data_IF_406802343375
#
_entry.id   IF_406802343375
#
_cell.length_a   1.000
_cell.length_b   1.000
_cell.length_c   1.000
_cell.angle_alpha   90.00
_cell.angle_beta   90.00
_cell.angle_gamma   90.00
#
_symmetry.space_group_name_H-M   'P 1'
#
loop_
_entity.id
_entity.type
_entity.pdbx_description
1 polymer ?
#
# COMPACT_ATOMS: atom_id res chain seq x y z
N UNK A 1 8.07 -11.37 -8.61
CA UNK A 1 7.34 -10.81 -7.07
C UNK A 1 8.34 -10.80 -6.14
N UNK A 2 9.06 -11.56 -5.20
CA UNK A 2 10.16 -11.45 -4.30
C UNK A 2 10.96 -10.01 -4.40
N UNK A 3 11.73 -9.71 -5.42
CA UNK A 3 12.65 -9.06 -5.56
C UNK A 3 11.91 -7.60 -5.99
N UNK A 4 10.80 -7.85 -6.99
CA UNK A 4 10.17 -6.34 -7.30
C UNK A 4 10.26 -5.18 -6.13
N UNK A 5 9.79 -5.84 -5.30
CA UNK A 5 9.11 -4.92 -3.73
C UNK A 5 10.03 -4.19 -3.24
N UNK A 6 11.39 -4.64 -3.84
CA UNK A 6 12.16 -3.55 -3.38
C UNK A 6 12.78 -2.88 -4.48
N UNK A 7 13.24 -3.61 -5.89
CA UNK A 7 13.96 -2.83 -6.97
C UNK A 7 13.14 -2.38 -7.90
N UNK A 8 11.74 -2.50 -7.32
CA UNK A 8 10.41 -2.24 -8.53
C UNK A 8 10.48 -2.93 -9.63
N UNK A 9 9.64 -3.46 -10.51
CA UNK A 9 8.75 -4.09 -11.37
C UNK A 9 9.83 -3.83 -12.87
N UNK A 10 10.04 -2.62 -12.90
CA UNK A 10 11.09 -2.09 -14.43
C UNK A 10 12.60 -2.37 -13.70
N UNK A 11 13.09 -2.57 -12.46
CA UNK A 11 14.36 -2.61 -12.13
C UNK A 11 14.99 -1.82 -11.91
N UNK A 12 14.57 -0.24 -12.12
CA UNK A 12 15.26 0.86 -11.86
C UNK A 12 15.52 1.19 -10.16
N UNK A 13 15.11 0.36 -9.46
CA UNK A 13 15.42 0.64 -8.00
C UNK A 13 14.19 1.17 -7.55
N UNK A 14 14.28 0.70 -6.12
CA UNK A 14 13.27 1.63 -5.26
C UNK A 14 13.80 1.86 -3.65
N UNK A 15 13.54 0.79 -2.90
CA UNK A 15 14.18 0.27 -1.89
C UNK A 15 15.38 -0.12 -1.96
N UNK A 16 15.28 -1.19 -2.53
CA UNK A 16 16.64 -1.69 -2.74
C UNK A 16 17.57 -1.12 -4.36
N UNK A 17 18.62 -1.28 -4.59
CA UNK A 17 19.03 -0.58 -5.98
C UNK A 17 18.59 -1.04 -7.43
N UNK A 18 18.79 -0.21 -8.37
CA UNK A 18 19.02 -0.41 -10.19
C UNK A 18 19.30 -1.90 -9.67
N UNK A 19 18.39 -2.20 -10.80
CA UNK A 19 18.82 -3.97 -11.43
C UNK A 19 18.97 -3.87 -12.90
N UNK A 20 18.96 -3.12 -13.28
CA UNK A 20 18.73 -2.69 -15.19
C UNK A 20 20.44 -3.42 -14.88
N UNK A 21 20.43 -4.01 -16.34
CA UNK A 21 22.01 -4.84 -17.07
C UNK A 21 22.81 -3.45 -16.94
N UNK A 22 22.50 -2.13 -17.70
CA UNK A 22 22.87 -0.81 -17.77
C UNK A 22 22.58 0.21 -17.43
N UNK A 23 23.46 1.24 -16.83
CA UNK A 23 22.52 2.16 -16.40
C UNK A 23 23.17 3.25 -15.98
N UNK A 24 22.90 5.22 -16.84
CA UNK A 24 23.85 5.81 -16.44
C UNK A 24 23.10 7.01 -16.05
N UNK A 25 23.67 7.63 -14.48
CA UNK A 25 22.64 8.24 -13.62
C UNK A 25 23.92 9.91 -14.07
N UNK A 26 23.35 10.97 -14.44
CA UNK A 26 23.46 12.19 -14.55
C UNK A 26 23.52 13.32 -12.79
N UNK A 27 24.21 13.83 -12.24
CA UNK A 27 24.21 14.75 -11.04
C UNK A 27 24.25 15.70 -11.44
N UNK A 28 23.71 16.36 -10.87
CA UNK A 28 22.65 18.67 -11.27
C UNK A 28 24.67 19.26 -11.68
N UNK A 29 25.52 18.55 -11.26
CA UNK A 29 26.91 19.43 -12.25
C UNK A 29 27.01 18.61 -12.81
N UNK A 30 26.45 17.42 -13.72
CA UNK A 30 26.67 17.16 -15.12
C UNK A 30 27.47 16.33 -15.05
N UNK A 31 28.00 15.71 -14.19
CA UNK A 31 29.16 14.65 -13.60
C UNK A 31 27.91 12.80 -13.94
N UNK A 32 28.78 11.98 -14.59
CA UNK A 32 27.98 10.87 -15.11
C UNK A 32 28.64 10.23 -14.17
N UNK A 33 27.53 8.65 -13.83
CA UNK A 33 27.93 7.71 -12.89
C UNK A 33 27.16 6.45 -13.73
N UNK A 34 27.94 5.10 -14.36
CA UNK A 34 27.62 4.43 -14.85
C UNK A 34 27.83 3.40 -13.96
N UNK A 35 26.63 2.42 -13.88
CA UNK A 35 26.51 1.09 -12.97
C UNK A 35 25.67 0.02 -13.98
N UNK A 36 25.37 -1.20 -13.18
CA UNK A 36 24.22 -2.12 -13.63
C UNK A 36 24.85 -3.70 -13.84
N UNK A 37 23.82 -4.60 -13.70
CA UNK A 37 24.05 -5.78 -13.12
C UNK A 37 25.30 -6.54 -14.16
N UNK A 38 25.40 -5.77 -15.07
CA UNK A 38 26.56 -6.67 -16.47
C UNK A 38 27.73 -6.39 -15.84
N UNK A 39 27.71 -5.48 -15.39
CA UNK A 39 29.05 -4.61 -14.94
C UNK A 39 29.70 -5.18 -13.30
N UNK A 40 28.72 -5.81 -12.65
CA UNK A 40 28.83 -6.80 -11.83
C UNK A 40 29.76 -7.93 -11.71
N UNK A 41 28.64 -8.74 -12.94
CA UNK A 41 28.79 -10.23 -13.27
C UNK A 41 28.32 -11.26 -12.59
N UNK A 42 28.32 -12.39 -13.60
CA UNK A 42 27.27 -13.36 -12.90
C UNK A 42 27.30 -14.11 -11.30
N UNK A 43 28.70 -14.13 -11.42
CA UNK A 43 28.92 -14.80 -9.59
C UNK A 43 28.67 -13.98 -8.68
N UNK A 44 29.15 -12.85 -9.33
CA UNK A 44 28.97 -11.44 -7.58
C UNK A 44 27.42 -11.91 -7.56
N UNK A 45 26.63 -11.73 -8.70
CA UNK A 45 25.85 -11.22 -8.21
C UNK A 45 24.76 -12.88 -7.69
N UNK A 46 25.03 -14.12 -7.98
CA UNK A 46 24.60 -15.22 -7.39
C UNK A 46 24.57 -15.40 -6.32
N UNK A 47 26.03 -15.05 -5.55
CA UNK A 47 26.33 -14.43 -4.02
C UNK A 47 25.90 -13.15 -3.50
N UNK A 48 25.64 -12.30 -4.02
CA UNK A 48 24.39 -11.64 -3.50
C UNK A 48 23.55 -11.53 -3.38
N UNK A 49 22.61 -12.27 -4.32
CA UNK A 49 21.61 -12.97 -4.08
C UNK A 49 21.49 -14.19 -3.30
N UNK A 50 22.04 -14.77 -3.39
CA UNK A 50 22.05 -16.18 -1.80
C UNK A 50 22.56 -15.59 -0.75
N UNK A 51 23.36 -14.37 -0.48
CA UNK A 51 23.57 -13.99 0.73
C UNK A 51 22.66 -12.82 1.73
N UNK A 52 22.58 -12.36 0.92
CA UNK A 52 22.13 -10.93 0.48
C UNK A 52 23.22 -9.92 0.78
N UNK A 53 23.22 -8.93 1.82
CA UNK A 53 23.68 -7.48 1.94
C UNK A 53 23.98 -7.22 3.21
N UNK A 54 24.76 -6.38 3.70
CA UNK A 54 24.91 -5.64 4.93
C UNK A 54 23.67 -4.55 4.73
N UNK A 55 24.11 -3.87 3.42
CA UNK A 55 22.62 -2.82 3.12
C UNK A 55 21.35 -2.96 3.16
N UNK A 56 20.95 -4.40 3.93
CA UNK A 56 19.66 -4.64 4.32
C UNK A 56 18.75 -5.48 2.91
N UNK A 57 19.63 -6.10 2.18
CA UNK A 57 19.13 -7.04 1.00
C UNK A 57 18.92 -8.73 2.05
N UNK A 58 18.10 -9.22 2.08
CA UNK A 58 18.21 -10.95 2.82
C UNK A 58 18.52 -11.84 1.41
N UNK A 59 18.94 -12.69 2.57
CA UNK A 59 19.36 -13.98 1.98
C UNK A 59 18.70 -14.61 1.12
N UNK A 60 18.56 -15.35 0.42
CA UNK A 60 17.73 -16.23 -0.29
C UNK A 60 18.28 -17.49 -0.84
N UNK A 61 19.41 -18.31 -0.48
CA UNK A 61 20.15 -19.33 -0.12
C UNK A 61 19.03 -20.94 0.14
N UNK A 62 18.43 -20.17 1.54
CA UNK A 62 17.34 -21.09 1.83
C UNK A 62 16.35 -21.01 0.99
N UNK A 63 15.59 -20.58 0.23
CA UNK A 63 14.60 -20.56 -0.41
C UNK A 63 14.75 -20.83 -1.92
N UNK A 64 16.02 -20.84 -2.69
CA UNK A 64 16.73 -20.89 -4.22
C UNK A 64 17.36 -21.73 -4.13
N UNK A 65 17.54 -23.28 -5.03
CA UNK A 65 18.13 -23.97 -5.43
C UNK A 65 19.60 -23.21 -5.93
N UNK A 66 20.86 -23.64 -5.99
CA UNK A 66 21.62 -23.39 -6.72
C UNK A 66 21.88 -22.87 -8.34
N UNK A 67 20.63 -23.81 -8.71
CA UNK A 67 20.84 -23.70 -10.29
C UNK A 67 19.79 -22.08 -10.51
N UNK A 68 18.35 -21.69 -9.58
CA UNK A 68 17.63 -21.25 -9.32
C UNK A 68 18.43 -19.31 -9.08
N UNK A 69 19.46 -19.58 -8.15
CA UNK A 69 20.27 -18.44 -7.86
C UNK A 69 21.27 -18.23 -9.36
N UNK A 70 21.95 -19.19 -9.75
CA UNK A 70 22.33 -19.06 -11.25
C UNK A 70 21.58 -18.31 -12.47
N UNK A 71 20.53 -19.01 -12.50
CA UNK A 71 19.24 -18.39 -13.54
C UNK A 71 18.65 -16.98 -13.30
N UNK A 72 18.76 -16.79 -11.96
CA UNK A 72 17.79 -15.49 -11.83
C UNK A 72 18.98 -14.70 -12.02
N UNK A 73 20.37 -14.49 -11.33
CA UNK A 73 21.54 -13.83 -11.65
C UNK A 73 21.78 -13.67 -13.26
N UNK A 74 21.81 -14.42 -13.86
CA UNK A 74 21.90 -14.75 -15.55
C UNK A 74 20.65 -13.57 -16.21
N UNK A 75 19.39 -13.80 -15.38
CA UNK A 75 18.32 -12.95 -16.04
C UNK A 75 17.98 -11.55 -15.34
N UNK A 76 18.73 -11.06 -14.71
CA UNK A 76 18.57 -9.71 -14.17
C UNK A 76 20.16 -9.05 -15.04
N UNK A 77 20.74 -9.89 -16.09
CA UNK A 77 21.93 -9.21 -16.47
C UNK A 77 21.05 -8.67 -18.21
N UNK A 78 19.50 -9.56 -18.35
CA UNK A 78 19.36 -9.28 -19.62
C UNK A 78 18.32 -8.08 -19.78
N UNK A 79 17.89 -7.06 -20.74
CA UNK A 79 17.16 -6.27 -20.56
C UNK A 79 15.90 -6.79 -20.01
N UNK A 80 15.14 -5.95 -19.23
CA UNK A 80 13.90 -6.34 -18.79
C UNK A 80 12.75 -6.49 -19.81
N UNK A 81 11.85 -6.78 -19.75
CA UNK A 81 10.85 -7.18 -20.45
C UNK A 81 9.64 -6.34 -20.32
N UNK A 82 8.72 -5.41 -20.56
CA UNK A 82 8.26 -4.29 -20.63
C UNK A 82 6.61 -5.21 -19.82
N UNK A 83 6.63 -4.99 -18.72
CA UNK A 83 5.41 -5.99 -17.83
C UNK A 83 4.54 -5.06 -18.34
N UNK A 84 3.42 -6.23 -18.09
CA UNK A 84 1.86 -6.23 -18.68
C UNK A 84 1.05 -5.01 -18.02
N UNK A 85 0.43 -4.36 -18.57
CA UNK A 85 -0.30 -3.20 -17.84
C UNK A 85 -1.29 -3.97 -17.09
N UNK A 86 -2.69 -3.49 -16.57
CA UNK A 86 -3.39 -4.25 -15.93
C UNK A 86 -4.91 -2.79 -15.85
N UNK A 87 -5.49 -3.15 -17.23
CA UNK A 87 -6.47 -2.35 -17.58
C UNK A 87 -7.77 -2.26 -16.42
N UNK A 88 -8.61 -1.21 -16.95
CA UNK A 88 -9.68 -1.19 -16.40
C UNK A 88 -10.84 -2.69 -16.64
N UNK A 89 -10.83 -3.40 -17.85
CA UNK A 89 -11.14 -4.78 -18.63
C UNK A 89 -10.43 -5.49 -17.60
N UNK A 90 -9.18 -5.50 -17.81
CA UNK A 90 -8.81 -7.24 -16.45
C UNK A 90 -9.30 -6.99 -15.02
N UNK A 91 -9.53 -5.62 -14.34
CA UNK A 91 -10.03 -5.27 -13.38
C UNK A 91 -11.16 -5.77 -13.15
N UNK A 92 -12.42 -5.38 -14.49
CA UNK A 92 -13.92 -6.22 -14.42
C UNK A 92 -13.49 -6.93 -14.43
N UNK A 93 -12.96 -7.95 -15.13
CA UNK A 93 -13.07 -9.45 -15.44
C UNK A 93 -12.61 -10.34 -14.10
N UNK A 94 -11.81 -9.89 -13.47
CA UNK A 94 -11.66 -10.39 -12.45
C UNK A 94 -12.75 -10.14 -11.03
N UNK A 95 -13.42 -8.98 -11.34
CA UNK A 95 -14.54 -9.11 -9.96
C UNK A 95 -15.34 -10.16 -9.95
N UNK A 96 -15.82 -10.41 -8.73
CA UNK A 96 -16.84 -11.63 -8.33
C UNK A 96 -17.36 -10.70 -7.12
N UNK A 97 -19.17 -11.31 -7.01
CA UNK A 97 -19.58 -11.26 -6.51
C UNK A 97 -20.41 -12.66 -6.04
N UNK A 98 -19.60 -13.09 -4.42
CA UNK A 98 -19.69 -14.95 -4.00
C UNK A 98 -21.30 -14.53 -3.47
N UNK A 99 -21.31 -13.18 -2.68
CA UNK A 99 -22.83 -13.50 -1.84
C UNK A 99 -23.36 -12.31 -2.24
N UNK A 100 -24.26 -11.80 -2.99
CA UNK A 100 -24.48 -10.91 -3.21
C UNK A 100 -25.95 -10.36 -2.02
N UNK A 101 -25.31 -8.56 -2.22
CA UNK A 101 -25.87 -8.31 -1.19
C UNK A 101 -27.12 -8.32 -0.66
N UNK A 102 -28.17 -8.73 -1.68
CA UNK A 102 -29.34 -9.06 -1.37
C UNK A 102 -29.75 -10.33 -0.61
N UNK A 103 -28.69 -11.10 -0.66
CA UNK A 103 -28.55 -12.58 0.38
C UNK A 103 -27.70 -12.18 1.50
N UNK A 104 -26.97 -11.48 2.17
CA UNK A 104 -26.49 -11.03 2.92
C UNK A 104 -27.46 -10.81 4.12
N UNK A 105 -26.69 -11.05 5.82
CA UNK A 105 -27.66 -11.11 6.45
C UNK A 105 -28.12 -8.82 6.45
N UNK A 106 -29.17 -8.96 7.37
CA UNK A 106 -29.68 -7.54 7.17
C UNK A 106 -29.50 -7.40 8.90
N UNK A 107 -29.33 -7.90 9.80
CA UNK A 107 -28.31 -7.88 11.15
C UNK A 107 -26.99 -8.86 11.70
N UNK A 108 -26.19 -8.42 12.45
CA UNK A 108 -25.33 -9.30 13.17
C UNK A 108 -26.00 -10.87 13.02
N UNK A 109 -25.76 -11.50 12.77
CA UNK A 109 -26.03 -13.43 12.81
C UNK A 109 -25.40 -13.91 14.04
N UNK A 110 -24.03 -13.35 14.10
CA UNK A 110 -23.18 -13.85 15.44
C UNK A 110 -23.22 -12.94 16.80
N UNK A 111 -22.44 -13.60 17.79
CA UNK A 111 -22.65 -12.94 18.55
C UNK A 111 -21.44 -12.56 19.80
N UNK A 112 -20.28 -12.01 18.06
CA UNK A 112 -19.16 -11.86 18.41
C UNK A 112 -19.52 -9.68 18.71
N UNK A 113 -18.33 -9.28 19.67
CA UNK A 113 -18.17 -8.02 20.26
C UNK A 113 -18.11 -7.42 19.03
N UNK A 114 -18.03 -6.82 18.03
CA UNK A 114 -17.55 -6.00 16.87
C UNK A 114 -16.88 -4.68 17.29
N UNK A 115 -17.11 -4.14 18.19
CA UNK A 115 -16.68 -3.02 18.67
C UNK A 115 -15.48 -3.31 19.40
N UNK A 116 -14.84 -4.57 19.78
CA UNK A 116 -13.39 -5.03 20.69
C UNK A 116 -12.90 -5.90 19.39
N UNK A 117 -12.98 -6.34 18.55
CA UNK A 117 -12.76 -7.07 17.35
C UNK A 117 -11.49 -6.74 16.95
N UNK A 118 -10.26 -7.55 16.67
CA UNK A 118 -9.13 -7.54 15.58
C UNK A 118 -8.88 -8.21 14.46
N UNK A 119 -8.79 -7.28 13.28
CA UNK A 119 -8.20 -8.65 11.94
C UNK A 119 -7.02 -8.68 12.51
N UNK A 120 -6.10 -9.74 12.15
CA UNK A 120 -4.60 -9.86 12.50
C UNK A 120 -4.74 -10.51 10.73
N UNK A 121 -3.46 -10.39 10.34
CA UNK A 121 -3.31 -9.93 9.11
C UNK A 121 -2.38 -11.74 8.80
N UNK A 122 -2.00 -12.75 8.23
CA UNK A 122 -1.62 -14.00 8.63
C UNK A 122 -0.90 -13.84 6.98
N UNK A 123 0.10 -13.37 6.89
CA UNK A 123 0.78 -12.63 5.76
C UNK A 123 1.25 -13.97 4.84
N UNK A 124 1.92 -15.29 5.41
CA UNK A 124 2.56 -16.47 5.10
C UNK A 124 1.54 -17.37 4.23
N UNK A 125 0.19 -17.30 5.21
CA UNK A 125 -0.42 -18.17 4.75
C UNK A 125 -1.70 -17.84 4.05
N UNK A 126 -1.97 -16.00 3.63
CA UNK A 126 -3.20 -15.59 2.84
C UNK A 126 -4.56 -15.33 3.40
N UNK A 127 -4.52 -14.94 4.74
CA UNK A 127 -5.22 -15.48 5.52
C UNK A 127 -5.45 -14.27 6.60
N UNK A 128 -6.57 -13.92 7.28
CA UNK A 128 -7.03 -13.08 8.56
C UNK A 128 -7.54 -14.15 9.53
N UNK A 129 -7.20 -13.47 10.62
CA UNK A 129 -7.35 -14.41 11.95
C UNK A 129 -8.53 -13.05 12.59
N UNK A 130 -9.38 -13.30 12.79
CA UNK A 130 -10.49 -12.46 13.64
C UNK A 130 -10.29 -12.70 15.11
N UNK A 131 -9.87 -12.20 15.46
CA UNK A 131 -9.25 -12.07 17.85
C UNK A 131 -10.75 -11.49 18.22
N UNK A 132 -11.46 -11.85 18.89
CA UNK A 132 -12.44 -11.21 19.88
C UNK A 132 -11.27 -10.53 21.15
N UNK A 133 -11.41 -9.17 21.15
CA UNK A 133 -10.15 -8.81 22.27
C UNK A 133 -10.85 -8.81 23.85
N UNK A 134 -12.16 -9.11 23.92
CA UNK A 134 -12.77 -9.72 25.52
C UNK A 134 -12.34 -10.80 25.63
N UNK A 135 -12.40 -12.20 25.00
CA UNK A 135 -12.03 -13.57 25.30
C UNK A 135 -10.44 -13.73 24.89
N UNK A 136 -9.81 -12.91 23.88
CA UNK A 136 -8.66 -13.12 23.71
C UNK A 136 -8.95 -14.89 22.64
N UNK A 137 -9.74 -15.09 22.37
CA UNK A 137 -9.76 -16.35 21.58
C UNK A 137 -10.13 -15.85 20.00
N UNK A 138 -9.13 -16.98 18.83
CA UNK A 138 -9.58 -16.84 17.63
C UNK A 138 -11.27 -17.18 17.17
N UNK A 139 -12.02 -16.31 17.05
CA UNK A 139 -13.09 -16.72 16.36
C UNK A 139 -13.21 -17.63 15.10
N UNK A 140 -12.79 -16.48 13.82
CA UNK A 140 -12.30 -17.12 12.81
C UNK A 140 -11.20 -17.31 11.78
N UNK A 141 -10.91 -17.63 11.09
CA UNK A 141 -9.57 -17.64 9.95
C UNK A 141 -10.25 -17.76 8.66
N UNK A 142 -9.86 -16.51 8.15
CA UNK A 142 -10.75 -16.29 6.41
C UNK A 142 -9.81 -16.43 5.45
N UNK A 143 -9.87 -17.09 4.31
CA UNK A 143 -8.41 -17.46 3.34
C UNK A 143 -9.04 -15.95 2.77
N UNK A 144 -7.57 -15.18 2.32
CA UNK A 144 -7.70 -14.00 1.19
C UNK A 144 -7.11 -14.29 0.32
N UNK A 145 -6.30 -13.07 0.28
CA UNK A 145 -5.22 -12.95 -1.46
C UNK A 145 -3.69 -13.94 -1.19
N UNK A 146 -2.76 -13.38 -1.66
CA UNK A 146 -1.34 -13.92 -1.49
C UNK A 146 -0.56 -13.10 -0.45
N UNK A 147 0.30 -13.76 0.50
CA UNK A 147 1.11 -12.39 0.96
C UNK A 147 0.14 -11.01 1.68
N UNK A 148 -0.90 -11.35 2.64
CA UNK A 148 -2.14 -10.35 3.20
C UNK A 148 -1.15 -9.51 3.43
N UNK A 149 -1.14 -7.95 3.50
CA UNK A 149 -0.47 -7.09 3.70
C UNK A 149 -1.25 -5.98 4.76
N UNK A 150 -2.49 -5.69 4.05
CA UNK A 150 -3.81 -4.44 5.13
C UNK A 150 -5.29 -5.36 5.77
N UNK A 151 -5.16 -5.24 6.18
CA UNK A 151 -6.85 -5.24 6.93
C UNK A 151 -7.63 -4.05 6.98
N UNK A 152 -8.47 -3.29 6.51
CA UNK A 152 -9.13 -2.19 7.09
C UNK A 152 -11.00 -2.28 7.48
N UNK A 153 -10.90 -2.08 8.63
CA UNK A 153 -12.70 -2.05 8.71
C UNK A 153 -12.92 -1.30 8.45
N UNK A 154 -14.41 -1.40 7.84
CA UNK A 154 -15.39 -0.05 7.07
C UNK A 154 -15.65 0.74 8.31
N UNK A 155 -16.47 1.83 8.05
CA UNK A 155 -16.88 2.42 9.08
C UNK A 155 -18.16 2.03 9.84
N UNK A 156 -18.97 1.48 9.46
CA UNK A 156 -19.96 0.71 10.20
C UNK A 156 -19.49 0.12 10.97
N UNK A 157 -18.29 -0.74 11.14
CA UNK A 157 -17.66 -2.09 11.40
C UNK A 157 -18.23 -3.26 11.12
N UNK A 158 -18.82 -3.50 10.16
CA UNK A 158 -19.45 -4.42 9.23
C UNK A 158 -18.68 -5.36 8.29
N UNK A 159 -17.75 -4.57 7.53
CA UNK A 159 -16.75 -5.57 6.47
C UNK A 159 -15.31 -5.15 7.19
N UNK A 160 -14.58 -6.32 6.61
CA UNK A 160 -13.32 -5.77 6.52
C UNK A 160 -12.32 -6.04 5.50
N UNK A 161 -11.94 -5.26 4.89
CA UNK A 161 -11.29 -5.16 3.51
C UNK A 161 -9.66 -5.47 3.60
N UNK A 162 -9.85 -6.62 2.77
CA UNK A 162 -8.50 -7.01 2.67
C UNK A 162 -7.63 -7.14 1.75
N UNK A 163 -6.13 -6.43 1.39
CA UNK A 163 -5.71 -6.35 0.18
C UNK A 163 -4.00 -7.65 0.41
N UNK A 164 -3.85 -8.12 -0.72
CA UNK A 164 -2.93 -9.29 -0.79
C UNK A 164 -1.77 -8.41 -1.87
N UNK A 165 -0.82 -9.11 -1.39
CA UNK A 165 0.29 -8.84 -2.41
C UNK A 165 0.47 -8.92 -4.46
N UNK A 166 -1.09 -10.06 -4.49
CA UNK A 166 -1.20 -10.65 -5.76
C UNK A 166 -2.04 -9.47 -6.20
N UNK A 167 -2.41 -8.56 -5.62
CA UNK A 167 -3.39 -7.27 -6.26
C UNK A 167 -4.42 -8.06 -5.60
N UNK A 168 -5.29 -9.04 -5.23
CA UNK A 168 -6.31 -9.12 -4.34
C UNK A 168 -6.97 -8.50 -3.61
N UNK A 169 -7.64 -8.24 -4.04
CA UNK A 169 -8.74 -7.06 -2.63
C UNK A 169 -9.88 -8.17 -2.07
N UNK A 170 -10.04 -8.43 -1.06
CA UNK A 170 -11.32 -9.45 -0.23
C UNK A 170 -12.11 -9.18 0.64
N UNK A 171 -13.27 -8.94 0.24
CA UNK A 171 -14.24 -7.93 1.15
C UNK A 171 -15.08 -9.62 2.33
N UNK A 172 -14.28 -9.02 3.59
CA UNK A 172 -15.30 -10.05 4.72
C UNK A 172 -16.24 -9.24 5.01
N UNK A 173 -17.29 -10.41 5.50
CA UNK A 173 -18.48 -9.43 6.21
C UNK A 173 -18.71 -10.07 7.09
N UNK A 174 -18.77 -9.20 8.52
CA UNK A 174 -18.37 -9.83 10.15
C UNK A 174 -20.16 -10.02 10.34
N UNK A 175 -21.22 -9.66 9.48
CA UNK A 175 -22.55 -10.28 9.93
C UNK A 175 -22.43 -11.59 9.88
N UNK A 176 -22.12 -12.12 9.11
CA UNK A 176 -22.47 -13.24 8.74
C UNK A 176 -22.36 -14.53 9.87
N UNK A 177 -22.79 -15.80 10.10
CA UNK A 177 -22.71 -16.70 11.48
C UNK A 177 -21.21 -17.14 11.77
N UNK A 178 -20.87 -17.34 10.44
CA UNK A 178 -19.15 -17.23 10.32
C UNK A 178 -18.89 -16.33 9.14
N UNK A 179 -18.11 -15.22 10.00
CA UNK A 179 -17.34 -14.25 8.60
C UNK A 179 -16.69 -15.22 7.58
N UNK A 180 -16.94 -14.39 6.34
CA UNK A 180 -16.54 -14.89 5.48
C UNK A 180 -16.44 -14.10 3.97
N UNK A 181 -15.85 -14.07 3.20
CA UNK A 181 -15.19 -13.20 1.89
C UNK A 181 -16.65 -13.32 0.71
N UNK A 182 -17.65 -12.05 0.93
CA UNK A 182 -18.74 -12.10 0.04
C UNK A 182 -18.16 -11.60 -1.63
N UNK A 183 -16.98 -10.85 -1.44
CA UNK A 183 -16.85 -10.18 -2.48
C UNK A 183 -15.48 -10.51 -2.80
N UNK A 184 -14.43 -10.48 -4.25
CA UNK A 184 -13.27 -10.53 -4.24
C UNK A 184 -13.15 -9.57 -5.83
N UNK A 185 -11.95 -8.94 -6.07
CA UNK A 185 -11.54 -7.83 -7.46
C UNK A 185 -10.02 -7.86 -7.15
N UNK A 186 -9.47 -8.00 -8.50
CA UNK A 186 -7.75 -7.81 -8.74
C UNK A 186 -7.37 -6.85 -8.96
N UNK A 187 -6.77 -5.30 -8.58
CA UNK A 187 -6.90 -4.07 -8.75
C UNK A 187 -5.17 -4.06 -9.49
N UNK A 188 -4.54 -5.04 -9.36
CA UNK A 188 -3.14 -4.91 -10.44
C UNK A 188 -2.55 -6.29 -9.79
N UNK A 189 -1.23 -6.64 -10.80
CA UNK A 189 -0.53 -7.65 -10.40
C UNK A 189 0.47 -7.93 -8.68
N UNK A 190 0.56 -6.18 -8.32
CA UNK A 190 0.86 -5.94 -6.92
C UNK A 190 0.32 -5.03 -6.90
N UNK A 191 -0.56 -5.15 -4.86
CA UNK A 191 -0.83 -4.03 -4.45
C UNK A 191 -0.46 -3.89 -3.16
N UNK A 192 -1.01 -2.92 -2.28
CA UNK A 192 -0.72 -2.91 -0.80
C UNK A 192 -1.38 -2.11 -0.24
N UNK A 193 -2.39 -1.30 -0.40
CA UNK A 193 -3.17 -0.36 0.28
C UNK A 193 -4.35 -0.33 -0.14
N UNK A 194 -5.36 -0.78 0.94
CA UNK A 194 -6.64 -0.33 0.90
C UNK A 194 -7.50 0.64 2.02
N UNK A 195 -8.53 1.22 1.70
CA UNK A 195 -9.34 1.84 2.97
C UNK A 195 -10.50 2.04 2.15
N UNK A 196 -11.27 2.14 3.06
CA UNK A 196 -12.95 2.55 2.37
C UNK A 196 -13.66 4.07 2.72
N UNK A 197 -14.74 4.75 2.28
CA UNK A 197 -15.17 5.87 2.83
C UNK A 197 -15.51 5.96 4.17
N UNK A 198 -15.41 6.73 4.82
CA UNK A 198 -15.63 7.23 6.34
C UNK A 198 -15.85 8.36 6.78
N UNK A 199 -16.41 9.44 5.91
CA UNK A 199 -17.07 10.33 5.33
C UNK A 199 -18.35 10.46 6.22
N UNK A 200 -19.81 10.88 6.80
CA UNK A 200 -20.87 10.94 7.56
C UNK A 200 -21.58 11.65 5.56
N UNK A 201 -22.71 10.12 5.53
CA UNK A 201 -23.14 10.01 4.71
C UNK A 201 -21.99 9.66 3.62
N UNK A 202 -21.39 8.76 3.35
CA UNK A 202 -20.70 8.27 2.53
C UNK A 202 -20.32 7.03 3.38
N UNK A 203 -20.36 6.30 4.43
CA UNK A 203 -20.03 5.55 5.19
C UNK A 203 -20.49 4.30 4.08
N UNK A 204 -19.28 3.08 4.29
CA UNK A 204 -18.97 2.18 3.30
C UNK A 204 -19.51 2.35 2.24
N UNK A 205 -19.51 3.49 1.17
CA UNK A 205 -20.14 3.55 0.03
C UNK A 205 -18.97 3.39 -0.86
N UNK A 206 -18.21 3.73 -0.63
CA UNK A 206 -17.29 3.13 -1.68
C UNK A 206 -15.61 2.46 -1.25
N UNK A 207 -14.43 2.38 -1.92
CA UNK A 207 -13.47 1.75 -1.36
C UNK A 207 -12.50 2.02 -2.57
N UNK A 208 -11.56 2.12 -2.30
CA UNK A 208 -10.44 2.39 -2.71
C UNK A 208 -8.86 1.90 -2.69
N UNK A 209 -8.30 0.88 -3.37
CA UNK A 209 -7.56 -0.11 -3.71
C UNK A 209 -5.75 0.37 -4.26
N UNK A 210 -5.07 0.90 -4.03
CA UNK A 210 -3.72 1.57 -4.46
C UNK A 210 -2.41 0.59 -4.92
N UNK A 211 -2.48 0.05 -6.11
CA UNK A 211 -1.21 -1.16 -6.69
C UNK A 211 0.25 -0.20 -6.35
N UNK A 212 1.07 -1.39 -6.91
CA UNK A 212 2.26 -1.10 -6.74
C UNK A 212 2.69 -1.46 -8.10
N UNK A 213 1.92 -2.30 -8.89
CA UNK A 213 2.20 -2.40 -9.91
C UNK A 213 0.68 -3.01 -11.14
N UNK A 214 0.27 -2.13 -11.73
CA UNK A 214 0.75 -1.06 -12.09
C UNK A 214 0.39 0.19 -11.21
N UNK A 215 1.27 1.47 -11.20
CA UNK A 215 1.03 2.17 -10.27
C UNK A 215 -0.20 3.05 -10.67
N UNK A 216 -0.97 2.58 -9.62
CA UNK A 216 -2.09 3.10 -9.76
C UNK A 216 -3.40 3.14 -8.95
N UNK A 217 -4.51 3.51 -8.65
CA UNK A 217 -5.07 3.03 -8.08
C UNK A 217 -6.69 3.16 -8.40
N UNK A 218 -7.48 2.24 -7.56
CA UNK A 218 -8.79 1.47 -7.97
C UNK A 218 -9.71 2.50 -7.06
N UNK A 219 -10.99 3.23 -7.64
CA UNK A 219 -12.18 3.10 -7.00
C UNK A 219 -13.20 2.12 -7.10
N UNK A 220 -14.32 2.17 -6.39
CA UNK A 220 -15.16 0.60 -6.39
C UNK A 220 -16.22 0.90 -5.54
N UNK A 221 -16.91 0.59 -5.76
CA UNK A 221 -18.53 -0.17 -4.76
C UNK A 221 -18.01 -0.36 -3.35
N UNK A 222 -18.46 0.00 -2.34
CA UNK A 222 -17.82 -0.25 -0.99
C UNK A 222 -18.88 -1.87 -0.55
N UNK A 223 -19.87 -2.13 -0.77
CA UNK A 223 -20.29 -3.30 -0.63
C UNK A 223 -19.95 -4.88 -1.83
N UNK A 224 -20.09 -4.20 -3.52
CA UNK A 224 -19.96 -5.47 -4.02
C UNK A 224 -18.35 -5.03 -4.32
N UNK A 225 -17.81 -4.28 -3.89
CA UNK A 225 -16.20 -4.11 -4.77
C UNK A 225 -16.58 -3.73 -6.35
N UNK A 226 -17.44 -3.59 -6.80
CA UNK A 226 -17.56 -3.24 -8.54
C UNK A 226 -16.56 -1.82 -8.95
N UNK A 227 -15.58 -2.29 -9.95
CA UNK A 227 -14.71 -0.74 -9.94
C UNK A 227 -16.03 0.23 -10.69
N UNK A 228 -15.69 1.25 -10.62
CA UNK A 228 -15.71 2.43 -11.15
C UNK A 228 -14.72 3.21 -12.15
N UNK A 229 -13.78 3.11 -11.15
CA UNK A 229 -12.56 4.31 -12.00
C UNK A 229 -11.07 3.62 -11.51
N UNK A 230 -10.26 3.69 -12.51
CA UNK A 230 -8.80 3.51 -12.44
C UNK A 230 -8.30 4.96 -12.50
N UNK A 231 -7.11 5.16 -11.43
CA UNK A 231 -6.63 6.52 -11.86
C UNK A 231 -4.81 6.24 -11.93
N UNK A 232 -4.19 6.54 -13.16
CA UNK A 232 -2.37 6.31 -12.83
C UNK A 232 -2.07 7.29 -11.89
N UNK A 233 -0.78 6.91 -11.24
CA UNK A 233 0.18 7.53 -10.32
C UNK A 233 1.37 8.04 -10.94
N UNK A 234 1.08 7.37 -12.26
CA UNK A 234 2.58 8.46 -13.31
C UNK A 234 2.68 9.47 -13.59
N UNK A 235 4.16 10.59 -13.00
CA UNK A 235 3.84 11.52 -13.22
C UNK A 235 5.33 12.14 -12.65
N UNK A 236 5.95 13.68 -12.21
CA UNK A 236 7.01 14.03 -12.16
C UNK A 236 6.87 14.00 -10.15
N UNK A 237 8.39 13.62 -9.77
CA UNK A 237 8.72 13.48 -8.34
C UNK A 237 8.88 15.09 -8.24
N UNK A 238 9.19 15.10 -7.03
CA UNK A 238 9.78 16.36 -6.03
C UNK A 238 10.88 17.06 -6.55
N UNK A 239 11.39 16.36 -7.41
CA UNK A 239 12.57 16.29 -7.81
C UNK A 239 12.99 17.15 -9.71
N UNK A 240 11.44 17.02 -9.54
CA UNK A 240 11.45 17.40 -11.40
C UNK A 240 11.59 15.93 -12.49
N UNK A 241 12.13 14.85 -11.89
CA UNK A 241 12.39 13.75 -12.61
C UNK A 241 11.01 13.34 -13.24
N UNK A 242 10.78 12.48 -14.05
CA UNK A 242 9.25 11.81 -14.75
C UNK A 242 9.64 10.28 -13.54
N UNK A 243 8.91 9.68 -13.28
CA UNK A 243 8.71 8.38 -12.73
C UNK A 243 7.44 7.54 -13.20
N UNK A 244 8.02 6.86 -14.01
CA UNK A 244 7.42 5.61 -14.05
C UNK A 244 6.72 4.33 -13.65
N UNK A 245 6.94 4.41 -12.30
CA UNK A 245 6.55 3.31 -11.37
C UNK A 245 6.55 3.91 -9.98
N UNK A 246 5.41 4.66 -9.78
CA UNK A 246 5.48 5.84 -8.82
C UNK A 246 4.34 5.11 -7.87
N UNK A 247 4.17 4.59 -6.97
CA UNK A 247 3.63 3.43 -5.92
C UNK A 247 2.98 3.90 -5.04
N UNK A 248 1.65 3.48 -4.68
CA UNK A 248 0.70 3.82 -3.92
C UNK A 248 0.95 3.09 -2.80
N UNK A 249 1.68 3.78 -1.57
CA UNK A 249 2.20 3.42 -0.14
C UNK A 249 1.47 3.31 0.76
N UNK A 250 0.40 3.95 0.93
CA UNK A 250 -0.86 4.12 1.72
C UNK A 250 -1.84 4.70 1.16
N UNK A 251 -2.82 4.77 1.84
CA UNK A 251 -4.52 5.09 1.72
C UNK A 251 -5.06 5.44 3.04
N UNK A 252 -5.40 6.37 3.65
CA UNK A 252 -6.24 6.56 4.84
C UNK A 252 -7.25 7.78 4.43
N UNK A 253 -8.70 7.02 5.07
CA UNK A 253 -9.91 7.90 4.88
C UNK A 253 -9.93 9.09 6.20
N UNK A 254 -10.34 10.33 5.55
CA UNK A 254 -10.84 11.57 6.67
C UNK A 254 -12.00 10.87 6.93
N UNK A 255 -12.51 11.25 8.29
CA UNK A 255 -13.54 11.35 8.79
C UNK A 255 -14.66 12.39 8.91
N UNK A 256 -13.41 13.42 8.44
CA UNK A 256 -13.53 14.88 8.96
C UNK A 256 -14.47 15.54 7.45
N UNK A 257 -13.89 14.81 6.22
CA UNK A 257 -14.18 15.12 4.62
C UNK A 257 -14.26 13.74 4.03
N UNK A 258 -14.95 14.09 2.95
CA UNK A 258 -15.61 12.98 1.62
C UNK A 258 -14.15 12.58 1.06
N UNK A 259 -12.43 12.53 1.75
CA UNK A 259 -11.81 12.19 1.37
C UNK A 259 -11.10 11.56 1.13
N UNK A 260 -9.98 10.92 0.74
CA UNK A 260 -8.45 9.56 0.82
C UNK A 260 -7.55 10.67 0.67
N UNK A 261 -6.54 10.34 1.95
CA UNK A 261 -5.21 10.94 1.62
C UNK A 261 -4.59 9.65 0.67
N UNK A 262 -4.22 9.72 0.10
CA UNK A 262 -3.13 8.86 -0.93
C UNK A 262 -1.89 9.21 -0.99
N UNK A 263 -0.66 8.63 -0.32
CA UNK A 263 0.52 8.28 -0.33
C UNK A 263 0.96 7.85 -1.66
N UNK A 264 1.94 8.76 -2.18
CA UNK A 264 2.68 8.35 -3.43
C UNK A 264 3.75 8.07 -3.44
N UNK A 265 4.49 6.70 -3.35
CA UNK A 265 5.99 6.68 -2.57
C UNK A 265 7.14 7.28 -3.40
N UNK A 266 7.17 7.15 -4.96
CA UNK A 266 8.35 7.87 -5.47
C UNK A 266 8.07 9.35 -6.08
N UNK A 267 6.82 9.76 -6.16
CA UNK A 267 7.26 10.93 -6.32
C UNK A 267 7.17 11.82 -5.28
N UNK A 268 7.00 11.35 -3.90
CA UNK A 268 6.84 12.01 -2.78
C UNK A 268 5.81 13.04 -2.67
N UNK A 269 4.94 12.83 -3.22
CA UNK A 269 3.69 13.63 -3.36
C UNK A 269 2.79 12.99 -2.57
N UNK A 270 1.33 13.52 -2.14
CA UNK A 270 0.41 13.12 -1.05
C UNK A 270 -0.59 14.08 -2.04
N UNK A 271 -1.70 12.85 -2.34
CA UNK A 271 -2.89 13.03 -2.88
C UNK A 271 -4.04 13.55 -1.99
N UNK A 272 -4.89 14.72 -2.31
CA UNK A 272 -6.28 14.88 -1.20
C UNK A 272 -6.85 14.28 -2.52
N UNK A 273 -7.66 13.09 -2.68
CA UNK A 273 -8.93 12.29 -3.34
C UNK A 273 -10.41 12.78 -2.94
N UNK A 274 -11.05 13.71 -3.25
CA UNK A 274 -12.17 13.89 -3.02
C UNK A 274 -13.23 12.99 -3.82
N UNK A 275 -13.81 12.40 -2.85
CA UNK A 275 -14.80 11.15 -3.50
C UNK A 275 -16.30 12.13 -3.59
N UNK A 276 -16.57 12.98 -2.98
CA UNK A 276 -18.13 13.92 -2.99
C UNK A 276 -19.12 13.95 -4.21
N UNK A 277 -17.97 13.65 -5.78
CA UNK A 277 -18.63 13.36 -6.72
C UNK A 277 -17.77 12.44 -7.35
N UNK A 278 -18.33 10.79 -7.09
CA UNK A 278 -17.10 9.88 -7.51
C UNK A 278 -16.69 10.26 -9.65
N UNK A 279 -17.97 10.78 -10.23
CA UNK A 279 -17.69 10.95 -11.75
C UNK A 279 -16.59 12.07 -12.00
N UNK A 280 -16.84 12.71 -10.92
CA UNK A 280 -15.69 13.92 -11.52
C UNK A 280 -14.59 14.45 -10.08
N UNK A 281 -14.22 13.73 -9.82
CA UNK A 281 -13.33 13.47 -9.08
C UNK A 281 -12.00 14.54 -8.99
N UNK A 282 -11.90 15.40 -7.78
CA UNK A 282 -11.27 16.77 -7.09
C UNK A 282 -9.86 16.16 -6.68
N UNK A 283 -8.55 15.79 -7.06
CA UNK A 283 -7.41 15.66 -6.77
C UNK A 283 -6.70 16.82 -6.30
N UNK A 284 -6.39 17.23 -5.37
CA UNK A 284 -5.51 17.95 -4.59
C UNK A 284 -4.07 17.54 -4.08
N UNK A 285 -3.07 17.30 -4.76
CA UNK A 285 -1.77 17.41 -5.17
C UNK A 285 -0.65 18.39 -3.93
N UNK A 286 0.00 17.91 -3.23
CA UNK A 286 0.68 18.44 -2.17
C UNK A 286 2.54 17.63 -2.36
N UNK A 287 3.22 18.54 -2.90
CA UNK A 287 4.17 18.03 -3.11
C UNK A 287 5.44 18.12 -1.27
N UNK A 288 5.89 16.55 -1.64
CA UNK A 288 6.54 16.89 -0.30
C UNK A 288 7.52 16.27 -0.23
N UNK A 289 8.26 14.83 -0.09
CA UNK A 289 9.86 14.31 0.29
C UNK A 289 8.93 12.95 0.10
N UNK A 290 10.21 12.34 -0.56
CA UNK A 290 10.77 11.00 -1.05
C UNK A 290 11.29 10.33 0.55
N UNK A 291 10.92 9.01 0.36
CA UNK A 291 9.98 8.11 -0.11
C UNK A 291 8.68 7.94 0.47
N UNK A 292 7.64 8.34 0.30
CA UNK A 292 6.42 8.57 1.33
C UNK A 292 5.82 6.86 1.81
N UNK A 293 5.70 6.72 3.19
CA UNK A 293 5.16 5.16 3.44
C UNK A 293 3.80 5.16 4.28
N UNK A 294 3.15 4.84 5.41
CA UNK A 294 2.27 5.10 5.84
C UNK A 294 2.39 6.27 6.68
N UNK A 295 1.13 6.97 7.22
CA UNK A 295 0.39 7.84 7.86
C UNK A 295 -0.89 7.96 8.65
N UNK A 296 -0.67 8.64 9.44
CA UNK A 296 -2.42 8.56 10.26
C UNK A 296 -2.66 10.31 10.47
N UNK A 297 -4.16 10.07 11.44
CA UNK A 297 -4.22 11.73 11.50
C UNK A 297 -3.67 11.96 12.84
N UNK A 298 -3.74 13.00 13.32
CA UNK A 298 -3.05 14.20 14.79
C UNK A 298 -4.46 13.64 15.22
N UNK A 299 -4.55 14.06 16.56
CA UNK A 299 -5.86 14.11 18.00
C UNK A 299 -6.79 15.03 17.14
N UNK A 300 -6.22 15.87 16.33
CA UNK A 300 -7.27 16.97 15.90
C UNK A 300 -8.71 16.79 14.40
N UNK A 301 -7.76 15.41 14.25
CA UNK A 301 -8.16 14.72 12.76
C UNK A 301 -8.44 15.57 11.22
N UNK A 302 -7.30 17.30 11.68
CA UNK A 302 -6.97 18.19 10.74
C UNK A 302 -5.75 17.87 9.79
N UNK A 303 -4.60 17.40 10.45
CA UNK A 303 -3.38 16.96 10.11
C UNK A 303 -3.12 15.62 9.85
N UNK A 304 -2.82 15.45 8.94
CA UNK A 304 -2.04 14.24 8.33
C UNK A 304 -0.54 14.23 8.29
N UNK A 305 -0.20 13.35 9.03
CA UNK A 305 1.52 12.60 9.61
C UNK A 305 1.64 12.05 8.59
N UNK A 306 2.70 11.79 7.98
CA UNK A 306 3.64 10.83 7.00
C UNK A 306 5.09 10.81 6.92
N UNK A 307 5.57 9.31 7.33
CA UNK A 307 7.00 9.36 6.98
C UNK A 307 7.61 9.40 5.69
N UNK A 308 8.37 10.21 5.57
CA UNK A 308 9.33 9.89 4.17
C UNK A 308 10.68 9.62 4.42
N UNK A 309 10.22 8.10 4.62
CA UNK A 309 11.72 7.26 5.23
C UNK A 309 12.80 7.26 4.62
N UNK A 310 13.17 7.56 3.71
CA UNK A 310 14.90 7.88 2.52
C UNK A 310 14.99 9.02 2.61
N UNK A 311 14.05 10.22 2.87
CA UNK A 311 14.18 11.90 3.29
C UNK A 311 14.89 11.92 4.93
N UNK A 312 14.20 10.99 5.54
CA UNK A 312 14.68 11.33 6.92
C UNK A 312 13.44 12.18 7.64
N UNK A 313 12.00 12.50 7.36
CA UNK A 313 11.34 13.83 7.58
C UNK A 313 9.82 13.21 7.68
N UNK A 314 9.58 13.62 8.54
CA UNK A 314 7.94 13.50 8.85
C UNK A 314 6.96 14.64 8.04
N UNK A 315 6.26 14.52 6.90
CA UNK A 315 5.63 15.46 6.74
C UNK A 315 4.46 15.61 7.42
N UNK A 316 3.80 17.04 7.45
CA UNK A 316 2.85 17.20 8.17
C UNK A 316 1.61 17.96 7.07
N UNK A 317 0.61 17.55 6.73
CA UNK A 317 -0.60 17.98 6.06
C UNK A 317 -1.64 18.53 6.65
N UNK A 318 -1.49 20.11 6.09
CA UNK A 318 -3.30 20.75 6.75
C UNK A 318 -4.10 20.66 5.60
N UNK A 319 -5.02 19.07 6.00
CA UNK A 319 -6.32 18.56 4.88
C UNK A 319 -7.39 19.49 4.82
N UNK A 320 -7.37 20.77 6.02
CA UNK A 320 -8.37 21.71 5.69
C UNK A 320 -7.95 22.58 4.49
N UNK A 321 -6.71 23.21 4.53
CA UNK A 321 -6.33 24.07 3.19
C UNK A 321 -5.45 23.74 1.96
N UNK A 322 -5.57 21.80 2.04
CA UNK A 322 -4.85 21.20 1.09
C UNK A 322 -3.13 21.99 0.83
N UNK A 323 -2.68 22.12 2.25
CA UNK A 323 -1.50 22.70 2.10
C UNK A 323 -0.31 21.68 2.87
N UNK A 324 1.19 21.66 2.61
CA UNK A 324 2.19 20.58 3.33
C UNK A 324 2.47 21.85 4.79
N UNK A 325 2.15 21.43 5.72
CA UNK A 325 2.11 22.43 6.85
C UNK A 325 3.36 22.46 7.71
N UNK A 326 4.47 21.07 7.40
CA UNK A 326 5.43 21.46 7.63
C UNK A 326 6.60 19.76 7.04
N UNK A 327 7.51 19.93 7.26
CA UNK A 327 8.38 18.65 7.27
C UNK A 327 9.76 18.86 8.03
N UNK A 328 9.80 18.17 9.03
CA UNK A 328 10.55 17.97 10.02
C UNK A 328 11.44 16.98 10.32
N UNK A 329 12.18 17.00 10.23
CA UNK A 329 13.38 16.22 10.32
C UNK A 329 13.46 15.12 11.35
N UNK A 330 13.67 13.72 11.17
CA UNK A 330 13.66 13.16 12.05
C UNK A 330 15.32 11.81 11.95
N UNK A 331 15.21 10.90 13.32
CA UNK A 331 16.53 9.95 13.03
C UNK A 331 16.73 9.30 11.89
N UNK A 332 17.47 8.40 11.14
CA UNK A 332 17.45 7.62 10.16
C UNK A 332 16.15 7.00 9.71
N UNK A 333 15.55 6.37 9.07
CA UNK A 333 14.79 5.85 8.24
C UNK A 333 13.11 5.81 9.24
N UNK A 334 12.32 6.62 9.58
CA UNK A 334 11.28 6.49 10.40
C UNK A 334 10.27 5.42 9.34
N UNK A 335 10.12 4.82 10.22
CA UNK A 335 8.56 4.07 9.30
C UNK A 335 7.57 3.80 9.98
N UNK A 336 6.60 4.69 10.01
CA UNK A 336 5.68 4.76 10.63
C UNK A 336 4.41 3.95 10.49
N UNK A 337 4.06 3.41 11.52
CA UNK A 337 2.19 2.97 11.20
C UNK A 337 1.50 3.86 10.99
N UNK A 338 0.34 3.86 12.04
CA UNK A 338 -0.89 5.17 11.52
C UNK A 338 -0.46 5.91 12.80
N UNK A 339 0.54 5.86 13.56
CA UNK A 339 0.57 6.16 14.84
C UNK A 339 -0.34 6.17 16.16
N UNK A 340 0.29 7.02 17.59
CA UNK A 340 -0.95 6.91 18.10
C UNK A 340 -1.09 8.06 18.86
N UNK A 341 -2.38 8.59 19.29
CA UNK A 341 -2.19 10.28 19.74
C UNK A 341 -2.48 9.91 21.37
N UNK A 342 -1.57 10.46 21.86
CA UNK A 342 -1.83 10.63 23.63
C UNK A 342 -1.26 11.45 24.24
N UNK A 343 -1.27 12.07 25.63
CA UNK A 343 -1.32 12.91 25.75
C UNK A 343 0.77 12.61 27.37
N UNK A 344 1.42 12.53 26.60
CA UNK A 344 2.64 12.81 27.48
C UNK A 344 2.85 13.47 28.50
N UNK A 345 3.25 12.92 29.66
CA UNK A 345 3.28 13.69 30.71
C UNK A 345 4.13 14.86 30.86
N UNK A 346 5.02 14.83 30.16
CA UNK A 346 6.25 15.65 29.97
C UNK A 346 6.12 17.03 28.27
N UNK A 347 5.25 16.17 27.46
CA UNK A 347 5.11 17.12 25.90
C UNK A 347 4.08 17.33 26.25
N UNK A 348 2.91 17.27 26.87
CA UNK A 348 1.88 17.20 26.52
C UNK A 348 1.01 16.17 24.91
N UNK A 349 -0.06 17.06 24.47
CA UNK A 349 -0.66 16.37 23.41
C UNK A 349 0.82 15.58 22.53
N UNK A 350 0.94 14.51 21.92
CA UNK A 350 1.60 14.21 20.58
C UNK A 350 1.25 13.20 20.03
N UNK A 351 1.42 12.82 18.61
CA UNK A 351 1.48 12.24 17.88
C UNK A 351 2.70 11.21 17.67
N UNK A 352 2.69 9.99 18.10
CA UNK A 352 4.40 9.17 18.56
C UNK A 352 4.01 7.82 17.20
N UNK A 353 5.25 7.65 16.72
CA UNK A 353 5.31 6.70 15.43
C UNK A 353 6.96 5.92 15.59
N UNK A 354 6.73 4.46 14.83
CA UNK A 354 7.83 4.19 14.92
C UNK A 354 9.32 4.90 14.40
#
# INVERSE_FOLDING_TARGET
ERCAGCHGVLRKGATGKNLEPHWTKTAKDGSKTEGGTLKLGQNRLEKIIAYGTEGGMVNFDDILSKDELALMAKYIQTTPDVPPEYSFKETMDSWKVIVPVKDRPTKQMNKFNLKNMFSVTLRDTGEVALIDGDTKEIRSIVKTGYAVHISRLSKSGRYVYVIGRDGRLSLIDLWMEQPAVVAEVKVGFDARSVDTSKFKGFEDKYAIAGGYWPPQYVIMDGETLKPFKIVSTRGMTVDGEYHPEPRVASIVSSETKPEWVVNIKETGQILLVDYADIKNLKVTTIESAKFLHDGGWDASKRYFLVAANASNKIAAVDTKTGKLAALVDTKKIPHPGRGANFKHPEFGPVWATG
#
